data_IF_809426711620
#
_entry.id   IF_809426711620
#
_cell.length_a   1.000
_cell.length_b   1.000
_cell.length_c   1.000
_cell.angle_alpha   90.00
_cell.angle_beta   90.00
_cell.angle_gamma   90.00
#
_symmetry.space_group_name_H-M   'P 1'
#
loop_
_entity.id
_entity.type
_entity.pdbx_description
1 polymer ?
#
# COMPACT_ATOMS: atom_id res chain seq x y z
N UNK A 1 -30.10 -91.93 -50.26
CA UNK A 1 -28.89 -91.42 -49.23
C UNK A 1 -28.68 -90.29 -50.43
N UNK A 2 -29.12 -89.75 -49.55
CA UNK A 2 -29.00 -88.14 -50.09
C UNK A 2 -27.94 -87.37 -49.55
N UNK A 3 -27.29 -86.40 -50.20
CA UNK A 3 -26.28 -85.57 -49.48
C UNK A 3 -26.80 -84.25 -49.07
N UNK A 4 -26.29 -83.27 -48.31
CA UNK A 4 -26.74 -82.31 -47.46
C UNK A 4 -26.36 -81.30 -48.65
N UNK A 5 -26.91 -80.09 -49.25
CA UNK A 5 -25.83 -78.71 -50.14
C UNK A 5 -25.45 -77.67 -48.59
N UNK A 6 -24.16 -77.89 -48.99
CA UNK A 6 -23.98 -76.54 -48.02
C UNK A 6 -23.91 -75.13 -48.69
N UNK A 7 -24.62 -74.55 -48.25
CA UNK A 7 -24.90 -72.79 -48.76
C UNK A 7 -23.45 -72.25 -48.32
N UNK A 8 -23.23 -71.90 -49.51
CA UNK A 8 -22.00 -70.72 -49.23
C UNK A 8 -22.50 -69.57 -48.81
N UNK A 9 -22.30 -68.90 -47.82
CA UNK A 9 -22.26 -67.55 -47.25
C UNK A 9 -21.44 -66.54 -47.63
N UNK A 10 -22.32 -65.69 -48.60
CA UNK A 10 -21.75 -64.92 -49.53
C UNK A 10 -21.03 -63.70 -48.74
N UNK A 11 -19.46 -63.45 -48.94
CA UNK A 11 -19.11 -62.46 -48.14
C UNK A 11 -19.13 -61.48 -48.74
N UNK A 12 -19.99 -60.18 -48.46
CA UNK A 12 -20.78 -59.05 -48.59
C UNK A 12 -18.85 -57.70 -48.51
N UNK A 13 -18.53 -57.44 -49.33
CA UNK A 13 -17.15 -56.79 -49.20
C UNK A 13 -18.28 -55.50 -48.11
N UNK A 14 -17.70 -55.05 -46.81
CA UNK A 14 -17.25 -53.88 -46.17
C UNK A 14 -17.09 -52.58 -47.28
N UNK A 15 -17.92 -51.81 -46.93
CA UNK A 15 -18.06 -50.44 -47.36
C UNK A 15 -16.79 -49.70 -46.97
N UNK A 16 -15.51 -49.14 -47.70
CA UNK A 16 -14.49 -48.61 -47.44
C UNK A 16 -14.66 -47.91 -46.51
N UNK A 17 -13.75 -47.20 -45.28
CA UNK A 17 -13.88 -46.15 -44.97
C UNK A 17 -13.13 -44.82 -45.80
N UNK A 18 -14.15 -44.15 -45.87
CA UNK A 18 -13.27 -42.80 -46.33
C UNK A 18 -12.25 -42.45 -45.63
N UNK A 19 -11.45 -41.98 -46.03
CA UNK A 19 -10.06 -41.27 -46.41
C UNK A 19 -10.30 -40.50 -45.78
N UNK A 20 -10.36 -40.14 -44.41
CA UNK A 20 -10.37 -38.46 -43.53
C UNK A 20 -8.89 -37.81 -44.79
N UNK A 21 -9.72 -36.90 -45.18
CA UNK A 21 -8.53 -36.28 -46.18
C UNK A 21 -8.12 -35.44 -45.27
N UNK A 22 -6.39 -36.06 -44.97
CA UNK A 22 -5.52 -35.09 -43.65
C UNK A 22 -5.40 -33.57 -44.51
N UNK A 23 -5.76 -32.86 -43.22
CA UNK A 23 -5.70 -31.42 -44.07
C UNK A 23 -4.41 -31.00 -44.26
N UNK A 24 -4.10 -30.41 -45.09
CA UNK A 24 -2.43 -30.53 -45.33
C UNK A 24 -2.06 -29.71 -44.31
N UNK A 25 -1.30 -29.65 -43.13
CA UNK A 25 -0.47 -28.63 -42.72
C UNK A 25 -0.08 -27.83 -43.15
N UNK A 26 -0.20 -26.84 -43.55
CA UNK A 26 0.33 -25.43 -44.36
C UNK A 26 1.59 -25.34 -42.96
N UNK A 27 2.84 -25.26 -44.23
CA UNK A 27 4.02 -24.79 -43.26
C UNK A 27 3.73 -23.22 -42.98
N UNK A 28 4.13 -22.56 -41.75
CA UNK A 28 4.17 -21.76 -41.55
C UNK A 28 4.95 -20.56 -42.16
N UNK A 29 4.55 -19.40 -42.90
CA UNK A 29 5.99 -18.69 -43.65
C UNK A 29 6.45 -18.13 -42.74
N UNK A 30 7.55 -17.91 -43.42
CA UNK A 30 8.96 -17.03 -42.52
C UNK A 30 8.32 -15.65 -41.98
N UNK A 31 7.44 -15.15 -42.68
CA UNK A 31 7.06 -14.12 -42.44
C UNK A 31 5.78 -13.91 -41.13
N UNK A 32 5.14 -14.75 -41.11
CA UNK A 32 3.69 -15.12 -40.43
C UNK A 32 4.73 -15.00 -38.81
N UNK A 33 5.92 -16.02 -39.06
CA UNK A 33 6.82 -16.08 -37.42
C UNK A 33 7.54 -14.88 -36.73
N UNK A 34 7.97 -13.97 -37.93
CA UNK A 34 8.10 -13.14 -37.56
C UNK A 34 7.40 -11.73 -37.42
N UNK A 35 6.29 -11.68 -37.79
CA UNK A 35 5.03 -11.02 -37.26
C UNK A 35 4.64 -11.38 -35.82
N UNK A 36 4.43 -12.93 -35.69
CA UNK A 36 3.96 -13.21 -34.21
C UNK A 36 5.25 -13.17 -33.32
N UNK A 37 6.36 -12.98 -33.35
CA UNK A 37 7.55 -12.52 -32.70
C UNK A 37 7.60 -11.33 -32.11
N UNK A 38 7.51 -10.32 -33.09
CA UNK A 38 7.42 -8.87 -33.08
C UNK A 38 6.21 -8.60 -32.23
N UNK A 39 5.00 -9.48 -32.50
CA UNK A 39 3.84 -8.93 -31.71
C UNK A 39 3.42 -9.78 -29.97
N UNK A 40 4.67 -10.67 -29.95
CA UNK A 40 4.67 -11.67 -28.39
C UNK A 40 5.68 -10.38 -27.75
N UNK A 41 6.54 -10.07 -28.30
CA UNK A 41 7.67 -9.01 -27.46
C UNK A 41 7.17 -7.64 -27.44
N UNK A 42 6.24 -7.08 -28.58
CA UNK A 42 5.31 -6.02 -27.64
C UNK A 42 4.28 -5.98 -26.00
N UNK A 43 3.79 -7.30 -26.86
CA UNK A 43 2.70 -7.69 -25.09
C UNK A 43 3.94 -8.64 -24.05
N UNK A 44 4.60 -8.81 -24.33
CA UNK A 44 5.74 -8.89 -22.98
C UNK A 44 6.54 -7.68 -22.46
N UNK A 45 6.92 -6.63 -23.68
CA UNK A 45 7.16 -5.06 -22.49
C UNK A 45 6.14 -4.69 -22.31
N UNK A 46 5.26 -4.51 -22.89
CA UNK A 46 4.11 -3.83 -22.41
C UNK A 46 3.69 -4.54 -20.78
N UNK A 47 3.49 -5.70 -20.36
CA UNK A 47 3.00 -6.56 -19.15
C UNK A 47 4.21 -5.93 -18.06
N UNK A 48 5.27 -5.96 -18.59
CA UNK A 48 6.73 -5.68 -18.05
C UNK A 48 6.22 -4.26 -17.07
N UNK A 49 5.79 -3.44 -18.14
CA UNK A 49 5.93 -1.69 -17.93
C UNK A 49 4.70 -2.15 -17.05
N UNK A 50 3.66 -2.38 -16.95
CA UNK A 50 2.75 -2.62 -16.41
C UNK A 50 2.80 -3.34 -14.90
N UNK A 51 3.77 -4.14 -14.90
CA UNK A 51 3.85 -4.92 -13.98
C UNK A 51 4.49 -4.07 -12.34
N UNK A 52 5.66 -3.01 -13.49
CA UNK A 52 6.14 -2.31 -12.48
C UNK A 52 5.24 -0.71 -11.96
N UNK A 53 4.61 -0.53 -12.92
CA UNK A 53 3.63 0.52 -12.59
C UNK A 53 2.84 0.11 -11.11
N UNK A 54 2.81 -1.78 -11.32
CA UNK A 54 1.84 -1.71 -9.77
C UNK A 54 2.67 -2.43 -8.89
N UNK A 55 3.88 -2.43 -9.00
CA UNK A 55 5.04 -2.04 -7.63
C UNK A 55 5.27 -1.19 -7.20
N UNK A 56 5.01 0.63 -8.01
CA UNK A 56 5.47 1.45 -7.62
C UNK A 56 3.85 1.93 -6.54
N UNK A 57 2.60 1.09 -7.35
CA UNK A 57 1.77 2.00 -6.50
C UNK A 57 1.54 1.43 -5.13
N UNK A 58 1.77 0.28 -5.11
CA UNK A 58 1.89 -0.71 -3.88
C UNK A 58 2.67 -0.34 -3.01
N UNK A 59 3.90 0.09 -3.27
CA UNK A 59 5.20 0.67 -2.45
C UNK A 59 4.55 2.30 -1.94
N UNK A 60 3.99 2.40 -3.13
CA UNK A 60 3.50 4.37 -2.13
C UNK A 60 2.57 4.09 -1.10
N UNK A 61 1.50 2.96 -1.85
CA UNK A 61 0.22 2.91 -0.66
C UNK A 61 0.80 2.76 0.67
N UNK A 62 1.85 1.38 0.66
CA UNK A 62 2.64 1.04 1.91
C UNK A 62 3.16 2.34 2.93
N UNK A 63 3.97 3.40 2.37
CA UNK A 63 4.77 4.67 2.33
C UNK A 63 3.88 5.13 3.31
N UNK A 64 2.45 5.95 2.64
CA UNK A 64 1.79 6.48 3.47
C UNK A 64 0.53 5.81 4.33
N UNK A 65 0.68 4.66 4.24
CA UNK A 65 0.02 4.09 5.69
C UNK A 65 0.47 3.96 6.83
N UNK A 66 2.13 3.27 6.70
CA UNK A 66 3.29 3.85 7.63
C UNK A 66 3.04 5.41 7.93
N UNK A 67 3.19 6.29 7.18
CA UNK A 67 3.33 7.45 7.48
C UNK A 67 2.16 7.91 8.48
N UNK A 68 0.56 7.21 8.11
CA UNK A 68 -0.20 7.52 9.25
C UNK A 68 -0.27 6.79 10.23
N UNK A 69 0.32 5.41 10.45
CA UNK A 69 1.03 4.74 11.60
C UNK A 69 1.50 5.54 12.57
N UNK A 70 3.06 5.96 12.13
CA UNK A 70 4.20 6.68 12.70
C UNK A 70 3.17 8.36 13.67
N UNK A 71 2.46 8.76 12.45
CA UNK A 71 1.70 9.95 13.05
C UNK A 71 0.85 10.22 13.75
N UNK A 72 -0.02 9.00 13.69
CA UNK A 72 -0.88 8.10 14.73
C UNK A 72 -0.46 8.18 16.26
N UNK A 73 0.56 7.27 16.58
CA UNK A 73 1.71 6.69 17.48
C UNK A 73 2.15 7.29 18.18
N UNK A 74 3.02 8.89 17.47
CA UNK A 74 3.22 10.19 17.70
C UNK A 74 2.10 11.12 18.69
N UNK A 75 0.85 11.14 17.85
CA UNK A 75 -0.32 11.86 18.40
C UNK A 75 -0.37 11.21 19.60
N UNK A 76 -0.56 9.73 19.96
CA UNK A 76 -1.21 9.01 21.40
C UNK A 76 0.44 9.45 22.45
N UNK A 77 0.99 9.47 21.89
CA UNK A 77 2.31 10.23 23.20
C UNK A 77 1.98 11.44 23.74
N UNK A 78 1.64 12.35 22.38
CA UNK A 78 1.18 13.40 22.86
C UNK A 78 0.05 13.43 23.74
N UNK A 79 -0.65 12.92 23.51
CA UNK A 79 -1.83 13.15 24.32
C UNK A 79 -2.09 12.40 25.83
N UNK A 80 -0.80 11.46 25.80
CA UNK A 80 -0.33 11.21 27.58
C UNK A 80 0.79 12.16 27.74
N UNK A 81 0.72 13.18 27.29
CA UNK A 81 1.66 14.32 27.87
C UNK A 81 0.86 15.31 28.49
N UNK A 82 1.02 15.90 29.75
CA UNK A 82 0.37 16.91 30.44
C UNK A 82 0.58 18.39 29.33
N UNK A 83 -0.63 18.93 29.73
CA UNK A 83 -0.94 20.54 28.92
C UNK A 83 0.09 21.50 29.19
N UNK A 84 1.19 21.54 29.84
CA UNK A 84 2.31 22.28 30.18
C UNK A 84 3.16 22.21 29.65
N UNK A 85 3.55 20.49 29.70
CA UNK A 85 4.96 20.09 28.82
C UNK A 85 4.37 20.03 27.04
N UNK A 86 3.56 20.42 26.55
CA UNK A 86 2.69 20.68 25.17
C UNK A 86 2.94 22.47 25.13
N UNK A 87 2.55 23.00 25.86
CA UNK A 87 2.80 24.56 26.33
C UNK A 87 4.01 25.21 25.49
N UNK A 88 4.98 24.44 26.55
CA UNK A 88 6.26 24.06 26.38
C UNK A 88 7.21 24.32 25.14
N UNK A 89 6.47 23.04 24.28
CA UNK A 89 7.10 23.10 23.25
C UNK A 89 6.04 24.41 22.27
N UNK A 90 5.30 24.71 22.51
CA UNK A 90 4.59 26.12 22.03
C UNK A 90 6.07 26.88 22.11
N UNK A 91 6.47 27.93 23.28
CA UNK A 91 7.20 28.40 23.08
C UNK A 91 8.63 28.05 22.82
N UNK A 92 9.33 26.96 22.09
CA UNK A 92 10.42 26.61 21.36
C UNK A 92 10.35 27.44 19.90
N UNK A 93 11.22 27.29 19.35
CA UNK A 93 11.34 27.60 17.60
C UNK A 93 10.76 26.47 16.84
N UNK A 94 9.81 27.16 16.11
CA UNK A 94 8.82 25.85 15.11
C UNK A 94 9.10 25.82 13.87
N UNK A 95 9.62 25.06 13.36
CA UNK A 95 8.58 23.60 13.78
C UNK A 95 9.66 23.37 14.64
N UNK A 96 8.95 22.01 15.79
CA UNK A 96 9.69 21.48 16.74
C UNK A 96 10.17 20.12 16.13
N UNK A 97 11.27 19.65 15.79
CA UNK A 97 11.77 18.36 15.14
C UNK A 97 11.53 17.48 16.53
N UNK A 98 10.45 16.06 15.57
CA UNK A 98 9.57 15.27 16.47
C UNK A 98 10.17 14.01 16.55
N UNK A 99 11.60 13.69 15.33
CA UNK A 99 11.91 12.62 14.89
C UNK A 99 12.37 11.57 15.86
N UNK A 100 12.87 11.95 16.65
CA UNK A 100 12.96 11.40 18.10
C UNK A 100 12.16 10.82 19.20
N UNK A 101 10.79 10.90 18.58
CA UNK A 101 9.83 10.84 19.22
C UNK A 101 9.69 9.56 18.65
N UNK A 102 9.98 9.12 17.43
CA UNK A 102 9.30 7.45 16.97
C UNK A 102 10.66 6.70 17.90
N UNK A 103 10.11 5.66 18.58
CA UNK A 103 11.00 5.10 19.28
C UNK A 103 11.27 4.03 18.78
N UNK A 104 12.18 3.42 18.61
CA UNK A 104 12.27 1.88 18.18
C UNK A 104 11.75 0.77 18.51
N UNK A 105 10.95 1.04 19.95
CA UNK A 105 10.35 0.09 20.31
C UNK A 105 9.31 -0.25 20.13
N UNK A 106 8.66 0.97 19.24
CA UNK A 106 7.01 0.67 18.37
C UNK A 106 7.57 0.44 16.71
N UNK A 107 8.51 0.77 16.31
CA UNK A 107 8.75 0.48 15.09
C UNK A 107 10.21 -0.17 14.94
N UNK A 108 10.31 -1.10 14.08
CA UNK A 108 11.65 -1.64 13.97
C UNK A 108 12.46 0.03 13.08
N UNK A 109 13.64 0.01 13.37
CA UNK A 109 14.47 0.74 12.75
C UNK A 109 14.42 0.76 11.22
N UNK A 110 14.27 -0.12 10.37
CA UNK A 110 14.53 -0.47 9.38
C UNK A 110 13.18 0.07 8.68
N UNK A 111 12.01 0.46 9.30
CA UNK A 111 10.33 1.08 8.82
C UNK A 111 10.83 2.44 9.05
N UNK A 112 11.48 2.86 10.16
CA UNK A 112 11.36 4.55 10.11
C UNK A 112 12.56 5.18 9.35
N UNK A 113 13.39 4.29 8.85
CA UNK A 113 14.40 5.07 8.11
C UNK A 113 13.80 5.64 6.79
N UNK A 114 13.81 7.11 6.86
CA UNK A 114 13.87 8.12 5.48
C UNK A 114 12.50 8.45 5.82
N UNK A 115 11.96 8.82 7.17
CA UNK A 115 10.89 9.45 7.49
C UNK A 115 11.46 10.89 8.73
N UNK A 116 11.03 11.87 8.41
CA UNK A 116 11.10 12.84 9.29
C UNK A 116 10.05 13.40 9.48
N UNK A 117 9.79 14.03 11.13
CA UNK A 117 8.69 14.00 11.97
C UNK A 117 8.58 15.76 12.55
N UNK A 118 7.73 16.46 12.26
CA UNK A 118 7.96 17.92 12.91
C UNK A 118 6.88 17.83 13.11
N UNK A 119 6.46 18.85 14.12
CA UNK A 119 5.57 19.54 14.98
C UNK A 119 5.75 20.79 14.93
N UNK A 120 4.26 21.60 14.51
CA UNK A 120 3.99 22.95 14.76
C UNK A 120 2.98 22.97 15.63
N UNK A 121 3.77 23.82 16.84
CA UNK A 121 2.56 23.97 17.92
C UNK A 121 1.74 25.49 18.10
N UNK A 122 0.98 26.11 18.33
CA UNK A 122 0.50 27.33 18.06
C UNK A 122 -0.60 27.11 19.37
N UNK A 123 -0.29 27.89 20.18
CA UNK A 123 -0.80 28.50 21.42
C UNK A 123 -2.27 29.32 20.36
N UNK A 124 -3.29 29.04 20.55
CA UNK A 124 -4.68 29.68 20.74
C UNK A 124 -5.68 30.52 21.46
N UNK A 125 -4.95 29.91 22.49
CA UNK A 125 -5.68 30.80 23.32
C UNK A 125 -5.16 30.46 24.80
N UNK A 126 -4.51 31.39 25.41
CA UNK A 126 -3.31 31.41 26.44
C UNK A 126 -4.37 31.20 27.73
N UNK A 127 -3.66 29.95 28.72
CA UNK A 127 -4.30 30.08 29.70
C UNK A 127 -4.28 31.47 30.50
N UNK A 128 -5.57 31.96 31.05
CA UNK A 128 -5.44 32.62 32.10
C UNK A 128 -6.85 32.34 32.94
N UNK A 129 -6.94 33.03 34.11
CA UNK A 129 -8.24 32.88 35.20
C UNK A 129 -9.33 32.56 34.62
N UNK A 130 -9.95 31.50 34.81
CA UNK A 130 -11.09 31.08 34.50
C UNK A 130 -11.64 30.84 32.91
N UNK A 131 -9.85 30.95 32.19
CA UNK A 131 -10.07 30.41 30.46
C UNK A 131 -8.90 29.65 30.71
N UNK A 132 -8.95 28.19 30.25
CA UNK A 132 -8.81 26.80 30.05
C UNK A 132 -7.65 27.71 28.94
N UNK A 133 -6.64 27.17 28.92
CA UNK A 133 -5.30 27.66 27.58
C UNK A 133 -5.96 26.39 26.48
N UNK A 134 -5.37 26.47 25.29
CA UNK A 134 -5.71 25.65 24.01
C UNK A 134 -4.60 25.68 23.20
N UNK A 135 -3.95 25.02 22.72
CA UNK A 135 -3.27 24.54 21.56
C UNK A 135 -3.09 23.89 20.68
N UNK A 136 -2.89 24.20 19.50
CA UNK A 136 -2.91 23.74 18.26
C UNK A 136 -1.57 22.78 18.02
N UNK A 137 -1.51 21.67 17.12
CA UNK A 137 -0.81 20.96 16.62
C UNK A 137 -0.58 20.60 15.10
N UNK A 138 0.39 20.88 14.50
CA UNK A 138 0.40 20.67 12.87
C UNK A 138 1.43 19.44 12.71
N UNK A 139 1.52 18.19 12.87
CA UNK A 139 1.95 17.11 12.40
C UNK A 139 2.54 17.36 11.27
N UNK A 140 3.78 17.11 11.12
CA UNK A 140 4.09 16.80 9.49
C UNK A 140 4.99 15.21 9.72
N UNK A 141 4.68 14.73 9.06
CA UNK A 141 5.03 13.39 8.43
C UNK A 141 5.81 13.53 6.86
N UNK A 142 7.01 13.78 6.67
CA UNK A 142 7.93 13.55 5.99
C UNK A 142 8.93 12.43 5.10
N UNK A 143 8.78 11.92 4.01
CA UNK A 143 9.23 10.90 3.21
C UNK A 143 10.18 11.11 1.98
N UNK A 144 10.77 10.52 1.32
CA UNK A 144 10.84 10.48 0.77
C UNK A 144 10.83 9.14 -0.44
N UNK A 145 10.68 8.66 -1.77
CA UNK A 145 10.31 7.72 -2.76
C UNK A 145 10.75 8.26 -4.15
N UNK A 146 11.76 7.63 -4.66
CA UNK A 146 12.13 7.43 -5.69
C UNK A 146 12.71 9.03 -6.17
N UNK A 147 13.54 9.87 -5.32
CA UNK A 147 13.74 10.86 -5.43
C UNK A 147 12.55 12.07 -5.32
N UNK A 148 11.27 11.49 -5.04
CA UNK A 148 10.13 12.64 -5.01
C UNK A 148 9.96 12.71 -3.25
N UNK A 149 9.69 14.24 -2.84
CA UNK A 149 9.00 14.08 -1.50
C UNK A 149 7.77 13.96 -1.49
N UNK A 150 7.24 13.45 -0.52
CA UNK A 150 5.89 13.43 0.30
C UNK A 150 5.82 13.69 1.35
N UNK A 151 4.62 14.72 1.73
CA UNK A 151 4.34 14.78 3.03
C UNK A 151 3.08 14.93 3.48
N UNK A 152 2.62 14.12 4.83
CA UNK A 152 0.87 13.81 5.47
C UNK A 152 1.12 14.64 6.63
N UNK A 153 0.33 15.70 6.75
CA UNK A 153 -0.33 16.29 7.82
C UNK A 153 -1.13 16.15 8.39
N UNK A 154 -1.45 16.33 10.08
CA UNK A 154 -2.95 15.67 10.46
C UNK A 154 -2.41 17.49 11.90
N UNK A 155 -3.41 17.63 11.98
CA UNK A 155 -3.97 18.59 12.67
C UNK A 155 -4.91 18.16 14.13
N UNK A 156 -4.73 19.06 15.43
CA UNK A 156 -4.94 18.16 16.54
C UNK A 156 -5.40 19.56 17.84
N UNK A 157 -5.92 19.54 18.48
CA UNK A 157 -5.77 20.09 19.43
C UNK A 157 -5.71 19.95 20.94
N UNK A 158 -5.41 20.38 21.56
CA UNK A 158 -5.06 19.86 23.26
C UNK A 158 -5.58 21.27 24.16
N UNK A 159 -6.60 21.24 25.34
CA UNK A 159 -6.96 22.06 26.37
C UNK A 159 -6.32 21.54 27.41
N UNK A 160 -5.89 22.96 28.22
CA UNK A 160 -6.09 22.57 29.28
C UNK A 160 -6.49 21.54 30.43
N UNK A 161 -7.84 21.60 30.55
CA UNK A 161 -8.84 21.05 30.99
C UNK A 161 -9.33 20.03 29.85
N UNK A 162 -8.22 19.31 29.44
CA UNK A 162 -8.85 17.96 28.09
C UNK A 162 -9.07 16.86 29.03
N UNK A 163 -9.51 15.75 28.00
CA UNK A 163 -10.01 14.74 28.81
C UNK A 163 -8.82 13.87 29.38
N UNK A 164 -7.79 13.89 29.23
CA UNK A 164 -6.48 13.62 29.78
C UNK A 164 -6.15 13.97 31.08
N UNK A 165 -6.69 15.17 31.18
CA UNK A 165 -6.02 15.75 32.82
C UNK A 165 -7.55 15.61 33.49
N UNK A 166 -8.62 15.69 33.00
CA UNK A 166 -10.00 14.93 33.83
C UNK A 166 -9.67 13.92 34.64
N UNK A 167 -8.93 12.48 33.54
CA UNK A 167 -8.58 11.73 34.10
C UNK A 167 -7.14 11.65 35.11
N UNK A 168 -6.37 12.73 35.76
CA UNK A 168 -5.26 12.65 36.25
C UNK A 168 -5.87 13.50 37.41
N UNK A 169 -6.57 14.63 36.98
CA UNK A 169 -7.07 15.58 38.77
C UNK A 169 -8.32 14.47 39.33
N UNK A 170 -9.22 14.04 38.59
CA UNK A 170 -10.28 13.67 39.15
C UNK A 170 -10.61 12.34 39.94
N UNK A 171 -9.18 12.20 39.84
CA UNK A 171 -8.53 10.50 40.87
C UNK A 171 -7.87 10.56 41.97
N UNK A 172 -7.36 12.55 41.81
CA UNK A 172 -6.79 13.04 43.62
C UNK A 172 -7.74 12.58 44.24
N UNK A 173 -7.39 11.89 45.42
CA UNK A 173 -8.19 11.44 46.65
C UNK A 173 -8.23 12.62 47.54
#
# INVERSE_FOLDING_TARGET
MSLPRKHLVGFAPTPGRPWRARKSARGMTLAEVLIAATLLAFVVMTSLTALSQAYGITRHARMVTLAGQIAQSVMEDLRLRNYSSLKAYAAQTQPVDLTSTITSERFASSFTQGFALSGNFTTLIASSAGVPGKVSLTLTVSWTEQGKGFTRKLITYFGEQGLSDYFYVGWAP
#
